data_IF_187221426097
#
_entry.id   IF_187221426097
#
_cell.length_a   1.000
_cell.length_b   1.000
_cell.length_c   1.000
_cell.angle_alpha   90.00
_cell.angle_beta   90.00
_cell.angle_gamma   90.00
#
_symmetry.space_group_name_H-M   'P 1'
#
loop_
_entity.id
_entity.type
_entity.pdbx_description
1 polymer ?
#
# COMPACT_ATOMS: atom_id res chain seq x y z
N UNK A 1 -13.54 8.18 -14.61
CA UNK A 1 -12.65 8.22 -14.15
C UNK A 1 -12.37 7.30 -14.06
N UNK A 2 -11.54 7.19 -13.66
CA UNK A 2 -10.93 6.22 -13.29
C UNK A 2 -10.67 5.54 -12.18
N UNK A 3 -10.88 4.76 -11.76
CA UNK A 3 -11.29 4.39 -10.97
C UNK A 3 -9.60 3.66 -10.77
N UNK A 4 -8.30 4.21 -10.42
CA UNK A 4 -7.55 3.45 -10.18
C UNK A 4 -7.57 2.51 -9.43
N UNK A 5 -8.51 2.74 -7.93
CA UNK A 5 -8.96 2.25 -6.66
C UNK A 5 -9.75 1.19 -7.18
N UNK A 6 -9.73 0.24 -8.28
CA UNK A 6 -10.18 -0.74 -8.42
C UNK A 6 -9.48 -1.59 -8.06
N UNK A 7 -8.03 -1.84 -8.67
CA UNK A 7 -6.90 -2.99 -8.18
C UNK A 7 -6.03 -2.40 -7.24
N UNK A 8 -6.11 -1.17 -7.14
CA UNK A 8 -5.27 -0.55 -6.01
C UNK A 8 -5.87 -0.36 -4.60
N UNK A 9 -4.87 -0.32 -3.70
CA UNK A 9 -5.32 -0.01 -2.24
C UNK A 9 -4.86 1.12 -1.63
N UNK A 10 -5.21 2.12 -1.44
CA UNK A 10 -4.34 3.65 -0.63
C UNK A 10 -3.90 2.78 0.84
N UNK A 11 -3.11 3.50 1.44
CA UNK A 11 -2.05 2.93 2.23
C UNK A 11 -3.03 2.50 3.70
N UNK A 12 -4.36 3.55 3.98
CA UNK A 12 -5.23 3.31 5.08
C UNK A 12 -6.05 1.80 4.53
N UNK A 13 -6.13 2.00 3.60
CA UNK A 13 -7.35 0.67 3.01
C UNK A 13 -6.40 -0.50 3.33
N UNK A 14 -5.14 -0.75 2.61
CA UNK A 14 -4.22 -1.90 2.54
C UNK A 14 -4.35 -2.34 4.20
N UNK A 15 -3.32 -1.32 5.48
CA UNK A 15 -3.14 -1.36 6.25
C UNK A 15 -4.61 -2.27 7.17
N UNK A 16 -5.58 -1.82 6.71
CA UNK A 16 -7.10 -2.36 7.78
C UNK A 16 -7.22 -3.24 6.79
N UNK A 17 -7.13 -4.03 5.75
CA UNK A 17 -7.17 -5.15 5.08
C UNK A 17 -6.13 -6.26 5.63
N UNK A 18 -4.62 -5.71 5.86
CA UNK A 18 -3.93 -6.21 6.59
C UNK A 18 -3.70 -6.68 7.95
N UNK A 19 -4.54 -5.80 8.50
CA UNK A 19 -4.83 -5.92 10.12
C UNK A 19 -3.77 -5.09 10.85
N UNK A 20 -2.78 -4.28 10.17
CA UNK A 20 -1.85 -3.39 10.90
C UNK A 20 -2.03 -2.10 10.69
N UNK A 21 -1.17 -1.27 11.07
CA UNK A 21 -1.58 0.20 11.41
C UNK A 21 -0.96 0.78 10.00
N UNK A 22 -1.01 1.78 9.47
CA UNK A 22 -0.40 2.88 8.33
C UNK A 22 1.09 3.35 8.86
N UNK A 23 1.11 3.40 9.29
CA UNK A 23 2.78 3.25 9.69
C UNK A 23 3.74 2.73 9.57
N UNK A 24 3.24 1.60 10.20
CA UNK A 24 3.70 -0.11 9.87
C UNK A 24 4.14 -0.10 8.36
N UNK A 25 3.15 0.55 7.62
CA UNK A 25 3.23 0.19 6.19
C UNK A 25 4.70 1.18 5.58
N UNK A 26 4.25 2.53 6.52
CA UNK A 26 5.35 3.18 6.20
C UNK A 26 6.52 2.87 6.50
N UNK A 27 6.74 2.36 7.84
CA UNK A 27 8.36 1.96 7.94
C UNK A 27 8.61 1.18 7.10
N UNK A 28 8.33 0.32 7.29
CA UNK A 28 8.28 -1.01 5.94
C UNK A 28 8.88 -0.48 4.46
N UNK A 29 8.31 0.49 3.77
CA UNK A 29 8.70 1.37 2.92
C UNK A 29 9.84 1.74 2.80
N UNK A 30 10.36 2.67 3.73
CA UNK A 30 11.55 3.31 4.24
C UNK A 30 12.91 2.51 4.15
N UNK A 31 12.52 1.18 5.09
CA UNK A 31 13.63 0.47 5.03
C UNK A 31 13.70 -0.66 3.84
N UNK A 32 12.98 -0.30 2.77
CA UNK A 32 12.48 -1.38 1.64
C UNK A 32 12.09 -2.92 1.95
N UNK A 33 11.80 -2.95 3.11
CA UNK A 33 10.92 -4.40 3.23
C UNK A 33 10.22 -4.51 2.20
N UNK A 34 9.08 -3.89 2.57
CA UNK A 34 7.65 -3.72 1.65
C UNK A 34 7.13 -2.68 0.70
N UNK A 35 7.33 -2.06 -0.22
CA UNK A 35 7.15 -1.16 -0.55
C UNK A 35 5.63 -1.07 -1.56
N UNK A 36 5.25 0.36 -1.62
CA UNK A 36 3.68 0.15 -2.52
C UNK A 36 3.99 -0.15 -3.64
N UNK A 37 3.42 -0.33 -4.14
CA UNK A 37 3.45 -1.06 -6.23
C UNK A 37 3.52 0.90 -7.17
N UNK A 38 2.67 1.22 -6.17
CA UNK A 38 2.54 3.03 -7.29
C UNK A 38 2.93 4.09 -5.80
N UNK A 39 3.52 5.11 -6.13
CA UNK A 39 3.96 6.40 -5.11
C UNK A 39 3.74 7.20 -6.42
N UNK A 40 2.67 8.20 -5.86
CA UNK A 40 2.29 9.69 -6.63
C UNK A 40 3.63 10.66 -6.32
N UNK A 41 3.57 11.81 -7.05
CA UNK A 41 4.29 12.74 -7.09
C UNK A 41 3.94 13.63 -5.16
N UNK A 42 2.88 13.32 -5.24
CA UNK A 42 2.20 14.41 -4.12
C UNK A 42 2.41 13.58 -2.74
N UNK A 43 3.06 12.17 -2.97
CA UNK A 43 3.33 11.62 -1.46
C UNK A 43 2.43 10.10 -1.18
N UNK A 44 1.26 10.25 -2.33
CA UNK A 44 0.34 8.82 -2.14
C UNK A 44 0.70 7.91 -2.41
N UNK A 45 0.27 7.20 -1.70
CA UNK A 45 1.05 5.63 -2.06
C UNK A 45 -0.36 4.31 -2.17
N UNK A 46 -0.01 3.34 -3.05
CA UNK A 46 -1.22 2.91 -3.59
C UNK A 46 -0.50 1.42 -3.54
N UNK A 47 -1.13 0.22 -3.28
CA UNK A 47 -0.79 -1.17 -2.78
C UNK A 47 -1.51 -2.03 -3.62
N UNK A 48 -0.77 -2.93 -4.46
CA UNK A 48 -2.28 -3.91 -5.63
C UNK A 48 -2.29 -4.80 -5.04
N UNK A 49 -3.24 -5.39 -5.10
CA UNK A 49 -4.37 -6.13 -4.28
C UNK A 49 -3.27 -7.78 -4.64
N UNK A 50 -2.68 -8.10 -5.19
CA UNK A 50 -1.66 -8.97 -5.18
C UNK A 50 -0.63 -9.31 -4.01
N UNK A 51 -0.55 -7.69 -3.52
CA UNK A 51 0.74 -7.44 -2.98
C UNK A 51 0.31 -8.29 -1.32
N UNK A 52 -1.12 -8.11 -1.15
CA UNK A 52 -1.30 -9.29 0.13
C UNK A 52 -0.75 -10.45 0.09
N UNK A 53 -0.74 -11.06 -0.80
CA UNK A 53 0.30 -12.69 -1.20
C UNK A 53 1.27 -12.53 -0.40
N UNK A 54 2.18 -11.40 -0.54
CA UNK A 54 3.78 -11.06 -0.61
C UNK A 54 3.61 -11.01 1.25
N UNK A 55 2.60 -10.30 1.57
CA UNK A 55 3.28 -9.73 2.82
C UNK A 55 3.03 -10.37 4.01
N UNK A 56 3.67 -10.89 4.95
CA UNK A 56 3.22 -12.05 5.53
C UNK A 56 4.65 -11.11 6.92
#
# INVERSE_FOLDING_TARGET
>A
MEKKSELYFTTGEFARILGVRKHTLFHYDEIGLFSPALKEENGYRYYFVWQMDVFE
#
